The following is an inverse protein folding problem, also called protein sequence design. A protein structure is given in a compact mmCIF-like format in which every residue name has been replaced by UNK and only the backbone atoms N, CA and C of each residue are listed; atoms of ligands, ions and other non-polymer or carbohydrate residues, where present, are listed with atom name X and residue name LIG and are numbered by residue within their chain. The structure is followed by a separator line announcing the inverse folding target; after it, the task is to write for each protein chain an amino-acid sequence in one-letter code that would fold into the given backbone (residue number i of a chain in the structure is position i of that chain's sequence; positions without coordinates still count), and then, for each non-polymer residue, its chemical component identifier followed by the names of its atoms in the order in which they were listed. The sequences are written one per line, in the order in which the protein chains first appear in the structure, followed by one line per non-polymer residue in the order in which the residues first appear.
data_IF_721325632943
#
_entry.id   IF_721325632943
#
_cell.length_a   1.000
_cell.length_b   1.000
_cell.length_c   1.000
_cell.angle_alpha   90.00
_cell.angle_beta   90.00
_cell.angle_gamma   90.00
#
_symmetry.space_group_name_H-M   'P 1'
#
loop_
_entity.id
_entity.type
_entity.pdbx_description
1 polymer ?
#
# COMPACT_ATOMS: atom_id res chain seq x y z
N UNK A 1 21.17 -8.18 -68.83
CA UNK A 1 21.03 -9.15 -67.72
C UNK A 1 22.14 -8.45 -66.69
N UNK A 2 22.10 -7.72 -65.55
CA UNK A 2 20.99 -7.03 -64.99
C UNK A 2 20.44 -7.84 -64.46
N UNK A 3 20.43 -8.10 -63.51
CA UNK A 3 20.91 -7.45 -61.50
C UNK A 3 20.26 -8.47 -60.74
N UNK A 4 21.28 -8.07 -59.39
CA UNK A 4 20.27 -8.48 -58.03
C UNK A 4 21.07 -9.36 -57.42
N UNK A 5 22.64 -8.64 -56.66
CA UNK A 5 22.85 -8.70 -55.84
C UNK A 5 22.39 -8.05 -54.64
N UNK A 6 21.45 -8.36 -53.93
CA UNK A 6 20.79 -8.32 -52.80
C UNK A 6 21.42 -8.81 -51.64
N UNK A 7 22.61 -7.66 -51.13
CA UNK A 7 23.37 -7.89 -49.88
C UNK A 7 22.68 -8.11 -48.90
N UNK A 8 22.88 -9.59 -48.50
CA UNK A 8 22.21 -9.51 -47.32
C UNK A 8 22.86 -9.53 -45.94
N UNK A 9 22.22 -8.85 -44.98
CA UNK A 9 23.09 -8.14 -44.07
C UNK A 9 22.06 -9.19 -43.21
N UNK A 10 22.76 -9.55 -42.01
CA UNK A 10 22.11 -10.37 -41.04
C UNK A 10 21.75 -9.54 -39.76
N UNK A 11 20.45 -9.65 -39.65
CA UNK A 11 19.00 -9.08 -38.66
C UNK A 11 19.58 -8.98 -37.61
N UNK A 12 20.63 -9.50 -36.83
CA UNK A 12 20.61 -10.45 -35.61
C UNK A 12 21.70 -9.93 -34.43
N UNK A 13 22.54 -8.28 -34.78
CA UNK A 13 24.15 -7.75 -34.01
C UNK A 13 23.41 -6.42 -33.25
N UNK A 14 22.22 -5.66 -33.54
CA UNK A 14 22.14 -3.84 -33.51
C UNK A 14 21.01 -4.49 -32.57
N UNK A 15 20.56 -3.29 -31.66
CA UNK A 15 19.23 -2.85 -31.09
C UNK A 15 18.68 -1.78 -31.86
N UNK A 16 19.04 -1.53 -32.92
CA UNK A 16 18.55 -0.49 -33.87
C UNK A 16 17.17 -0.93 -35.06
N UNK A 17 16.44 -0.33 -35.09
CA UNK A 17 15.84 -0.65 -36.35
C UNK A 17 16.01 0.07 -37.66
N UNK A 18 16.11 -1.04 -39.11
CA UNK A 18 15.98 -0.58 -40.07
C UNK A 18 16.30 0.59 -40.44
N UNK A 19 15.53 1.51 -40.07
CA UNK A 19 15.38 2.98 -40.18
C UNK A 19 16.38 3.98 -39.23
N UNK A 20 16.57 3.11 -38.57
CA UNK A 20 17.83 3.79 -37.43
C UNK A 20 19.45 3.15 -38.22
N UNK A 21 19.12 2.23 -38.63
CA UNK A 21 20.63 1.62 -38.75
C UNK A 21 21.14 2.54 -40.13
N UNK A 22 20.20 2.80 -41.21
CA UNK A 22 19.91 3.38 -42.35
C UNK A 22 20.70 4.95 -42.42
N UNK A 23 20.03 5.56 -41.13
CA UNK A 23 20.37 6.75 -40.57
C UNK A 23 21.95 6.61 -39.70
N UNK A 24 22.15 5.79 -39.35
CA UNK A 24 23.63 5.92 -38.80
C UNK A 24 24.34 5.44 -40.14
N UNK A 25 24.15 4.74 -40.83
CA UNK A 25 24.73 4.86 -42.21
C UNK A 25 25.10 5.79 -43.15
N UNK A 26 23.74 6.75 -43.10
CA UNK A 26 24.04 7.71 -43.39
C UNK A 26 24.76 8.90 -42.66
N UNK A 27 25.23 8.74 -41.72
CA UNK A 27 26.32 9.57 -40.91
C UNK A 27 27.99 9.08 -41.14
N UNK A 28 27.69 7.57 -41.02
CA UNK A 28 29.04 6.84 -41.43
C UNK A 28 29.54 7.30 -42.62
N UNK A 29 28.36 7.73 -43.57
CA UNK A 29 29.14 8.22 -44.97
C UNK A 29 28.97 9.29 -45.38
N UNK A 30 28.82 10.55 -44.48
CA UNK A 30 29.16 11.67 -43.96
C UNK A 30 30.27 11.98 -43.57
N UNK A 31 31.32 11.07 -42.35
CA UNK A 31 32.80 10.82 -42.34
C UNK A 31 33.47 9.98 -43.00
N UNK A 32 33.09 9.15 -44.07
CA UNK A 32 33.69 8.38 -44.65
C UNK A 32 33.83 9.36 -46.05
N UNK A 33 34.55 10.07 -46.03
CA UNK A 33 34.50 11.21 -47.37
C UNK A 33 34.60 10.39 -48.85
N UNK A 34 35.73 9.23 -48.61
CA UNK A 34 36.31 8.64 -50.65
C UNK A 34 35.07 7.36 -49.64
N UNK A 35 34.42 7.26 -49.44
CA UNK A 35 33.44 6.05 -49.46
C UNK A 35 34.40 4.39 -49.26
N UNK A 36 35.56 4.90 -48.14
CA UNK A 36 36.28 3.71 -48.27
C UNK A 36 35.92 3.14 -47.20
N UNK A 37 34.37 2.61 -46.21
CA UNK A 37 34.24 2.12 -45.76
C UNK A 37 34.39 2.44 -44.45
N UNK A 38 35.50 2.98 -44.14
CA UNK A 38 36.18 3.23 -42.56
C UNK A 38 36.04 4.61 -42.55
N UNK A 39 35.97 5.12 -41.03
CA UNK A 39 36.35 6.80 -41.09
C UNK A 39 38.00 6.48 -41.13
N UNK A 40 38.86 7.57 -41.08
CA UNK A 40 39.78 7.86 -40.83
C UNK A 40 40.16 8.94 -40.19
N UNK A 41 41.03 9.07 -39.15
CA UNK A 41 41.78 10.23 -38.82
C UNK A 41 41.56 11.18 -38.77
N UNK A 42 41.91 11.02 -40.20
CA UNK A 42 42.79 12.37 -41.12
C UNK A 42 40.87 12.77 -41.65
N UNK A 43 40.40 12.27 -42.07
CA UNK A 43 38.50 12.38 -42.48
C UNK A 43 37.98 12.85 -41.04
N UNK A 44 38.17 12.30 -39.59
CA UNK A 44 37.60 13.30 -38.74
C UNK A 44 38.23 14.38 -38.30
N UNK A 45 39.24 14.41 -38.09
CA UNK A 45 39.77 15.69 -37.72
C UNK A 45 39.85 16.72 -39.38
N UNK A 46 39.85 16.31 -40.41
CA UNK A 46 39.02 17.30 -41.74
C UNK A 46 38.25 17.88 -41.31
N UNK A 47 36.68 16.90 -40.74
CA UNK A 47 35.83 17.31 -40.48
C UNK A 47 35.66 18.08 -39.58
N UNK A 48 36.49 18.29 -38.18
CA UNK A 48 36.43 19.15 -37.01
C UNK A 48 37.18 20.34 -37.50
N UNK A 49 38.04 20.48 -38.25
CA UNK A 49 38.94 21.46 -38.78
C UNK A 49 37.74 22.15 -39.76
N UNK A 50 37.04 21.98 -40.12
CA UNK A 50 35.81 22.20 -41.35
C UNK A 50 34.74 23.13 -40.91
N UNK A 51 34.56 22.26 -39.12
CA UNK A 51 33.80 23.06 -38.40
C UNK A 51 34.03 23.58 -37.03
N UNK A 52 35.06 24.24 -37.22
CA UNK A 52 36.06 24.64 -36.30
C UNK A 52 36.09 24.13 -34.91
N UNK A 53 36.38 23.35 -34.49
CA UNK A 53 36.81 22.49 -33.58
C UNK A 53 38.15 22.40 -33.44
N UNK A 54 38.88 22.13 -32.45
CA UNK A 54 40.09 21.36 -32.20
C UNK A 54 40.12 20.09 -33.23
N UNK A 55 41.20 19.55 -33.85
CA UNK A 55 41.17 18.73 -34.67
C UNK A 55 41.90 17.19 -32.98
N UNK A 56 42.76 17.88 -32.11
CA UNK A 56 43.29 17.02 -31.41
C UNK A 56 41.56 16.28 -30.27
N UNK A 57 40.44 16.60 -30.74
CA UNK A 57 39.47 16.04 -29.90
C UNK A 57 39.03 15.00 -30.61
N UNK A 58 39.30 15.11 -31.96
CA UNK A 58 38.69 13.38 -32.79
C UNK A 58 39.96 12.51 -32.62
N UNK A 59 40.81 12.96 -32.67
CA UNK A 59 42.40 11.67 -32.70
C UNK A 59 41.56 11.42 -30.92
N UNK A 60 41.69 12.32 -29.69
CA UNK A 60 41.14 11.65 -28.61
C UNK A 60 39.77 10.67 -28.72
N UNK A 61 38.41 11.12 -29.42
CA UNK A 61 37.82 10.54 -29.97
C UNK A 61 37.98 8.75 -30.34
N UNK A 62 38.75 8.58 -31.25
CA UNK A 62 39.28 7.38 -32.12
C UNK A 62 40.29 6.78 -30.94
N UNK A 63 41.05 7.01 -30.12
CA UNK A 63 41.81 6.46 -29.54
C UNK A 63 41.04 5.78 -28.18
N UNK A 64 39.54 6.39 -27.73
CA UNK A 64 38.80 6.03 -27.07
C UNK A 64 37.78 4.92 -27.66
N UNK A 65 37.82 4.75 -29.18
CA UNK A 65 36.71 3.64 -29.37
C UNK A 65 38.13 2.74 -29.95
N UNK A 66 39.19 2.73 -30.03
CA UNK A 66 40.14 1.86 -30.69
C UNK A 66 40.52 1.15 -28.74
N UNK A 67 40.39 1.87 -28.23
CA UNK A 67 40.73 1.06 -26.72
C UNK A 67 39.67 -0.28 -26.20
N UNK A 68 38.53 0.30 -26.55
CA UNK A 68 37.35 -0.09 -26.72
C UNK A 68 36.95 -1.43 -27.08
N UNK A 69 37.18 -1.36 -28.40
CA UNK A 69 36.79 -2.10 -29.82
C UNK A 69 37.71 -3.84 -29.28
N UNK A 70 38.79 -3.53 -28.57
CA UNK A 70 39.80 -4.58 -28.42
C UNK A 70 40.31 -5.45 -29.10
N UNK A 71 39.78 -5.01 -30.72
CA UNK A 71 40.49 -5.06 -32.08
C UNK A 71 42.11 -4.80 -32.12
N UNK A 72 42.61 -4.73 -33.50
CA UNK A 72 43.79 -4.22 -33.95
C UNK A 72 44.14 -2.35 -33.72
N UNK A 73 44.86 -1.85 -33.39
CA UNK A 73 44.51 -0.46 -33.67
C UNK A 73 45.38 -0.10 -35.10
N UNK A 74 44.28 -0.01 -35.41
CA UNK A 74 44.18 0.50 -37.17
C UNK A 74 43.97 1.91 -37.27
N UNK A 75 43.55 2.65 -36.15
CA UNK A 75 42.93 4.43 -36.30
C UNK A 75 42.10 4.34 -37.51
N UNK A 76 41.33 3.67 -37.41
CA UNK A 76 40.07 3.15 -38.67
C UNK A 76 38.75 2.84 -37.25
N UNK A 77 37.57 3.47 -37.73
CA UNK A 77 36.60 3.27 -37.60
C UNK A 77 35.34 2.90 -38.51
N UNK A 78 35.38 1.23 -38.15
CA UNK A 78 34.57 0.31 -39.24
C UNK A 78 32.77 1.09 -39.11
N UNK A 79 31.94 0.54 -39.52
CA UNK A 79 30.75 1.03 -39.65
C UNK A 79 29.98 -0.05 -38.61
N UNK A 80 30.69 -1.24 -38.62
CA UNK A 80 29.64 -2.18 -37.60
C UNK A 80 30.52 -2.05 -36.23
N UNK A 81 32.07 -1.50 -35.48
CA UNK A 81 32.54 -0.82 -34.93
C UNK A 81 31.41 0.75 -34.32
N UNK A 82 31.41 1.38 -35.08
CA UNK A 82 30.06 2.71 -35.18
C UNK A 82 28.99 2.00 -34.37
N UNK A 83 28.35 1.23 -34.90
CA UNK A 83 27.03 0.96 -34.65
C UNK A 83 27.07 0.11 -33.10
N UNK A 84 27.98 -0.73 -32.88
CA UNK A 84 28.57 -0.87 -31.69
C UNK A 84 28.48 -0.26 -30.88
N UNK A 85 29.19 1.08 -30.61
CA UNK A 85 29.63 1.90 -29.87
C UNK A 85 28.14 2.03 -29.41
N UNK A 86 27.32 3.02 -30.36
CA UNK A 86 25.88 3.29 -30.12
C UNK A 86 25.10 2.46 -29.31
N UNK A 87 25.24 1.18 -29.64
CA UNK A 87 24.69 -0.20 -29.56
C UNK A 87 25.02 -0.77 -27.75
N UNK A 88 26.20 -0.81 -27.58
CA UNK A 88 26.41 -0.57 -26.29
C UNK A 88 25.96 0.72 -25.25
N UNK A 89 26.12 1.94 -25.98
CA UNK A 89 25.56 2.96 -25.07
C UNK A 89 24.09 3.18 -25.01
N UNK A 90 23.45 2.32 -25.74
CA UNK A 90 21.76 2.22 -25.89
C UNK A 90 21.62 1.35 -24.30
N UNK A 91 22.56 0.38 -24.22
CA UNK A 91 22.60 -0.92 -23.43
C UNK A 91 22.96 -0.36 -21.60
N UNK A 92 24.15 0.77 -21.98
CA UNK A 92 24.88 1.09 -20.33
C UNK A 92 23.78 2.41 -19.92
N UNK A 93 22.64 3.05 -20.53
CA UNK A 93 21.72 4.08 -20.19
C UNK A 93 20.64 2.96 -19.47
N UNK A 94 20.48 1.59 -19.37
CA UNK A 94 19.64 1.60 -18.33
C UNK A 94 20.42 1.06 -17.14
N UNK A 95 21.69 1.91 -16.25
CA UNK A 95 21.92 1.98 -15.35
C UNK A 95 23.17 2.77 -14.61
N UNK A 96 21.98 3.62 -13.95
CA UNK A 96 22.36 4.64 -12.97
C UNK A 96 21.01 5.40 -12.43
N UNK A 97 20.54 4.76 -11.38
CA UNK A 97 19.18 5.58 -10.70
C UNK A 97 19.85 6.89 -10.24
N UNK A 98 21.26 6.98 -10.31
CA UNK A 98 21.44 8.44 -9.67
C UNK A 98 21.80 9.72 -10.80
N UNK A 99 22.16 9.25 -12.04
CA UNK A 99 22.48 10.32 -13.12
C UNK A 99 21.39 11.39 -13.36
N UNK A 100 21.58 12.48 -12.89
CA UNK A 100 20.62 13.59 -12.91
C UNK A 100 19.90 13.47 -14.59
N UNK A 101 18.67 13.92 -14.67
CA UNK A 101 17.93 13.19 -15.58
C UNK A 101 17.90 14.72 -16.54
N UNK A 102 18.74 14.82 -16.79
CA UNK A 102 19.07 16.23 -18.53
C UNK A 102 19.62 15.53 -19.66
N UNK A 103 19.51 16.44 -20.71
CA UNK A 103 19.08 15.79 -21.90
C UNK A 103 21.09 15.07 -22.13
N UNK A 104 21.17 14.09 -22.49
CA UNK A 104 22.45 13.60 -22.69
C UNK A 104 23.31 14.24 -23.61
N UNK A 105 24.19 14.96 -23.12
CA UNK A 105 25.62 15.71 -23.41
C UNK A 105 26.03 15.48 -24.47
N UNK A 106 26.00 14.20 -25.15
CA UNK A 106 27.15 13.61 -26.02
C UNK A 106 25.81 13.74 -27.41
N UNK A 107 24.57 13.24 -27.14
CA UNK A 107 23.50 13.58 -28.35
C UNK A 107 23.01 14.90 -28.54
N UNK A 108 23.51 16.00 -27.29
CA UNK A 108 22.92 17.33 -27.58
C UNK A 108 24.01 17.56 -28.55
N UNK A 109 25.39 17.19 -28.50
CA UNK A 109 26.85 17.54 -29.17
C UNK A 109 26.30 17.16 -30.55
N UNK A 110 26.17 16.25 -30.56
CA UNK A 110 25.86 15.12 -31.97
C UNK A 110 24.61 16.23 -33.06
N UNK A 111 23.51 16.21 -31.95
CA UNK A 111 22.66 17.33 -32.97
C UNK A 111 23.24 18.92 -33.07
N UNK A 112 24.09 19.28 -32.57
CA UNK A 112 24.71 21.03 -33.10
C UNK A 112 25.66 20.08 -34.06
N UNK A 113 26.32 18.93 -34.21
CA UNK A 113 27.13 19.43 -35.21
C UNK A 113 26.25 18.71 -36.91
N UNK A 114 25.25 17.70 -36.21
CA UNK A 114 24.35 17.75 -37.47
C UNK A 114 23.99 19.30 -38.10
N UNK A 115 23.38 20.33 -37.23
CA UNK A 115 22.73 21.19 -37.92
C UNK A 115 23.95 22.15 -38.30
N UNK A 116 25.32 22.75 -37.65
CA UNK A 116 26.29 22.95 -38.49
C UNK A 116 26.60 22.35 -39.67
N UNK A 117 26.41 20.81 -39.95
CA UNK A 117 26.81 20.20 -41.31
C UNK A 117 25.65 20.67 -42.57
N UNK A 118 24.49 20.67 -41.64
CA UNK A 118 23.50 21.27 -42.71
C UNK A 118 23.31 22.80 -43.05
N UNK A 119 23.67 23.50 -42.49
CA UNK A 119 23.99 24.99 -42.74
C UNK A 119 24.97 25.24 -43.86
N UNK A 120 26.32 24.69 -43.27
CA UNK A 120 26.90 24.23 -44.91
C UNK A 120 26.54 23.55 -45.94
N UNK A 121 25.99 22.29 -46.09
CA UNK A 121 25.32 22.02 -47.47
C UNK A 121 24.24 23.02 -47.89
N UNK A 122 23.61 23.68 -47.10
CA UNK A 122 22.81 25.09 -47.33
C UNK A 122 23.20 25.89 -48.35
N UNK A 123 24.70 26.52 -47.51
CA UNK A 123 26.03 27.61 -48.19
C UNK A 123 26.45 26.83 -49.21
N UNK A 124 26.52 26.22 -49.26
CA UNK A 124 27.72 25.30 -50.46
C UNK A 124 26.39 25.14 -51.73
N UNK A 125 25.10 25.08 -51.73
CA UNK A 125 24.04 24.82 -52.32
C UNK A 125 23.81 23.28 -52.70
N UNK A 126 24.43 22.22 -51.87
CA UNK A 126 24.12 20.95 -51.96
C UNK A 126 22.28 21.22 -50.60
N UNK A 127 21.40 20.91 -51.55
CA UNK A 127 20.45 21.08 -50.91
C UNK A 127 19.99 19.64 -50.76
N UNK A 128 20.42 18.43 -51.26
CA UNK A 128 19.74 17.12 -51.17
C UNK A 128 20.20 16.88 -49.92
N UNK A 129 21.94 17.00 -49.66
CA UNK A 129 22.22 16.78 -48.33
C UNK A 129 21.67 17.68 -47.55
N UNK A 130 21.38 18.70 -47.35
CA UNK A 130 20.80 19.10 -46.28
C UNK A 130 20.06 19.32 -46.04
N UNK A 131 18.87 18.20 -46.73
CA UNK A 131 17.60 17.74 -46.87
C UNK A 131 17.91 16.25 -46.14
N UNK A 132 19.28 15.62 -46.37
CA UNK A 132 19.27 14.25 -45.45
C UNK A 132 19.69 14.43 -43.89
N UNK A 133 20.41 15.63 -43.70
CA UNK A 133 21.05 16.09 -42.46
C UNK A 133 19.91 16.37 -41.79
N UNK A 134 18.74 17.31 -42.43
CA UNK A 134 17.45 17.66 -41.24
C UNK A 134 16.79 16.74 -41.03
N UNK A 135 16.67 15.68 -41.80
CA UNK A 135 15.66 14.19 -41.27
C UNK A 135 15.97 13.74 -40.57
N UNK A 136 17.48 13.42 -40.63
CA UNK A 136 18.02 13.15 -39.59
C UNK A 136 18.29 13.58 -37.91
N UNK A 137 18.30 15.07 -38.27
CA UNK A 137 18.43 15.84 -37.21
C UNK A 137 17.03 15.96 -36.24
N UNK A 138 15.94 15.80 -37.21
CA UNK A 138 14.28 15.62 -36.63
C UNK A 138 14.46 13.87 -35.82
N UNK A 139 14.80 12.96 -36.58
CA UNK A 139 15.30 11.62 -35.97
C UNK A 139 15.27 11.78 -34.75
N UNK A 140 16.63 12.15 -34.33
CA UNK A 140 17.62 12.50 -33.64
C UNK A 140 16.92 12.71 -32.04
N UNK A 141 16.14 14.07 -32.46
CA UNK A 141 15.54 14.83 -31.99
C UNK A 141 14.13 14.59 -31.16
N UNK A 142 13.53 13.43 -31.86
CA UNK A 142 12.75 13.22 -31.63
C UNK A 142 12.59 11.84 -31.03
N UNK A 143 13.60 11.31 -30.59
CA UNK A 143 14.46 9.84 -30.24
C UNK A 143 14.63 10.13 -28.79
N UNK A 144 15.40 11.48 -28.63
CA UNK A 144 16.15 11.92 -27.00
C UNK A 144 14.90 12.58 -26.45
N UNK A 145 13.70 13.50 -27.10
CA UNK A 145 12.21 14.00 -26.50
C UNK A 145 11.69 12.64 -25.86
N UNK A 146 11.66 11.59 -26.81
CA UNK A 146 10.79 10.37 -25.72
C UNK A 146 11.44 9.68 -24.94
N UNK A 147 13.35 9.94 -24.65
CA UNK A 147 13.96 9.28 -23.78
C UNK A 147 13.46 9.68 -22.68
N UNK A 148 13.84 11.54 -22.44
CA UNK A 148 13.50 11.96 -21.49
C UNK A 148 12.43 12.44 -20.84
N UNK A 149 11.21 12.26 -22.08
CA UNK A 149 9.36 11.51 -21.67
C UNK A 149 9.37 10.53 -20.71
N UNK A 150 10.12 9.31 -21.18
CA UNK A 150 9.94 7.78 -20.64
C UNK A 150 11.00 7.68 -19.11
N UNK A 151 11.78 8.79 -18.88
CA UNK A 151 12.71 9.20 -17.75
C UNK A 151 11.70 9.50 -17.04
N UNK A 152 11.12 10.88 -16.69
CA UNK A 152 10.31 11.63 -16.35
C UNK A 152 9.00 10.79 -15.60
N UNK A 153 8.39 10.05 -16.53
CA UNK A 153 7.27 9.39 -16.53
C UNK A 153 7.34 7.83 -15.88
N UNK A 154 9.27 7.80 -15.24
CA UNK A 154 9.33 6.12 -14.81
C UNK A 154 9.45 7.39 -13.45
N UNK A 155 10.20 8.34 -13.28
CA UNK A 155 10.11 9.01 -11.87
C UNK A 155 9.14 8.84 -10.91
N UNK A 156 8.20 9.80 -12.09
CA UNK A 156 6.55 10.15 -11.27
C UNK A 156 5.72 8.59 -11.09
N UNK A 157 5.93 7.11 -11.96
CA UNK A 157 5.92 5.74 -11.42
C UNK A 157 6.37 6.10 -10.25
N UNK A 158 7.77 5.55 -10.04
CA UNK A 158 8.12 5.26 -8.64
C UNK A 158 7.49 6.56 -7.48
N UNK A 159 7.43 6.95 -7.62
CA UNK A 159 7.03 8.27 -6.88
C UNK A 159 5.65 7.98 -6.04
N UNK A 160 4.93 7.56 -6.81
CA UNK A 160 3.61 6.40 -6.95
C UNK A 160 3.72 5.15 -6.59
N UNK A 161 4.46 4.98 -6.54
CA UNK A 161 4.45 3.52 -5.68
C UNK A 161 5.13 3.38 -4.07
N UNK A 162 5.99 4.62 -4.03
CA UNK A 162 6.30 5.10 -2.71
C UNK A 162 5.07 5.58 -1.95
N UNK A 163 4.06 6.06 -2.60
CA UNK A 163 3.17 6.56 -1.89
C UNK A 163 2.27 5.28 -1.81
N UNK A 164 1.83 4.46 -2.61
CA UNK A 164 1.30 3.37 -2.42
C UNK A 164 1.45 2.45 -1.06
N UNK A 165 3.03 2.43 -1.18
CA UNK A 165 3.55 1.24 -0.37
C UNK A 165 3.35 2.28 1.20
N UNK A 166 3.97 3.51 1.35
CA UNK A 166 2.95 4.34 2.64
C UNK A 166 1.83 4.31 3.42
N UNK A 167 0.84 4.14 2.27
CA UNK A 167 -0.51 3.87 2.32
C UNK A 167 -0.94 2.47 3.09
N UNK A 168 -0.31 1.46 2.03
CA UNK A 168 -0.36 0.19 2.64
C UNK A 168 0.02 -0.26 4.34
N UNK A 169 1.02 0.42 4.62
CA UNK A 169 1.77 0.95 5.98
C UNK A 169 1.22 0.96 7.11
N UNK A 170 0.54 2.34 6.83
CA UNK A 170 -0.96 2.97 7.38
C UNK A 170 -1.57 2.25 7.54
N UNK A 171 -2.21 1.64 6.40
CA UNK A 171 -3.46 0.66 6.69
C UNK A 171 -3.16 -0.57 7.31
N UNK A 172 -2.15 -1.15 7.32
CA UNK A 172 -1.42 -2.26 8.21
C UNK A 172 -1.64 -1.75 9.70
N UNK A 173 -0.61 -0.64 9.71
CA UNK A 173 -0.43 -0.01 11.43
C UNK A 173 -1.98 -0.05 11.66
N UNK A 174 -2.82 1.14 10.61
CA UNK A 174 -3.82 1.09 11.81
C UNK A 174 -5.05 -0.09 11.68
N UNK A 175 -5.23 -1.33 11.39
CA UNK A 175 -5.49 -2.71 11.30
C UNK A 175 -5.01 -3.45 12.51
N UNK A 176 -3.96 -2.87 13.00
CA UNK A 176 -2.86 -3.55 14.10
C UNK A 176 -3.23 -3.16 14.98
N UNK A 177 -3.66 -1.73 15.60
CA UNK A 177 -3.82 -1.00 16.62
C UNK A 177 -5.55 -1.29 16.87
N UNK A 178 -6.27 -1.57 15.79
CA UNK A 178 -7.87 -1.85 16.08
C UNK A 178 -8.26 -3.08 16.49
N UNK A 179 -6.97 -4.63 16.06
CA UNK A 179 -6.99 -5.59 16.47
C UNK A 179 -6.14 -5.52 18.25
N UNK A 180 -5.50 -5.05 18.41
CA UNK A 180 -5.06 -4.89 19.63
C UNK A 180 -6.32 -4.24 20.61
N UNK A 181 -6.77 -2.98 20.16
CA UNK A 181 -7.84 -2.47 21.12
C UNK A 181 -8.95 -3.37 21.19
N UNK A 182 -9.56 -4.49 20.48
CA UNK A 182 -10.10 -5.02 20.32
C UNK A 182 -10.06 -6.56 21.12
N UNK A 183 -9.12 -6.87 21.37
CA UNK A 183 -8.41 -8.06 22.13
C UNK A 183 -8.51 -7.27 23.42
N UNK A 184 -8.14 -6.56 23.73
CA UNK A 184 -8.14 -5.73 25.44
C UNK A 184 -9.58 -5.86 25.66
N UNK A 185 -10.51 -5.06 24.56
CA UNK A 185 -11.97 -5.09 25.32
C UNK A 185 -12.50 -6.23 25.20
N UNK A 186 -12.27 -7.49 24.33
CA UNK A 186 -12.59 -9.25 24.64
C UNK A 186 -11.87 -9.64 26.05
N UNK A 187 -10.81 -9.03 26.30
CA UNK A 187 -9.87 -9.49 27.18
C UNK A 187 -10.79 -9.10 28.74
N UNK A 188 -10.77 -7.71 28.78
CA UNK A 188 -11.86 -7.48 29.81
C UNK A 188 -12.95 -7.82 29.81
N UNK A 189 -14.15 -7.95 29.01
CA UNK A 189 -15.35 -8.51 28.78
C UNK A 189 -14.95 -10.17 29.29
N UNK A 190 -13.95 -11.10 29.08
CA UNK A 190 -14.03 -12.39 30.02
C UNK A 190 -13.76 -11.92 31.30
N UNK A 191 -13.39 -11.20 31.65
CA UNK A 191 -12.94 -10.80 33.31
C UNK A 191 -14.11 -10.47 33.72
N UNK A 192 -15.10 -9.85 33.11
CA UNK A 192 -15.93 -9.23 33.94
C UNK A 192 -17.36 -10.41 33.89
N UNK A 193 -17.45 -11.34 32.50
CA UNK A 193 -18.09 -12.53 32.96
C UNK A 193 -17.83 -13.72 33.89
N UNK A 194 -16.03 -13.74 34.30
CA UNK A 194 -15.47 -14.81 35.04
C UNK A 194 -16.04 -14.06 36.42
N UNK A 195 -15.79 -13.22 36.90
CA UNK A 195 -15.84 -12.12 37.82
C UNK A 195 -17.49 -12.16 38.56
N UNK A 196 -18.66 -12.30 37.71
CA UNK A 196 -19.93 -12.30 37.79
C UNK A 196 -20.06 -13.95 37.91
N UNK A 197 -19.46 -14.37 37.44
CA UNK A 197 -19.71 -16.03 37.35
C UNK A 197 -18.91 -16.51 38.90
N UNK A 198 -17.77 -16.16 38.82
CA UNK A 198 -17.86 -16.52 40.42
C UNK A 198 -18.90 -15.94 41.75
N UNK A 199 -18.71 -14.74 41.90
CA UNK A 199 -19.73 -14.18 42.68
C UNK A 199 -21.17 -15.04 42.47
N UNK A 200 -21.47 -15.52 41.24
CA UNK A 200 -23.09 -16.14 41.43
C UNK A 200 -23.21 -17.58 41.96
N UNK A 201 -21.59 -17.99 41.58
CA UNK A 201 -21.24 -19.01 42.40
C UNK A 201 -21.45 -19.24 44.00
N UNK A 202 -20.66 -18.11 44.82
CA UNK A 202 -20.92 -17.85 45.67
C UNK A 202 -21.99 -17.60 46.29
N UNK A 203 -22.60 -16.96 45.76
CA UNK A 203 -24.21 -16.56 46.19
C UNK A 203 -25.15 -17.58 46.05
N UNK A 204 -24.80 -18.69 44.78
CA UNK A 204 -25.88 -19.47 44.99
C UNK A 204 -25.40 -20.96 46.43
N UNK A 205 -24.08 -20.66 46.63
CA UNK A 205 -23.83 -21.65 47.59
C UNK A 205 -24.43 -20.69 49.09
N UNK A 206 -24.63 -19.71 49.08
CA UNK A 206 -24.68 -18.83 50.21
C UNK A 206 -26.63 -19.24 49.96
N UNK A 207 -26.99 -19.26 49.21
CA UNK A 207 -28.43 -19.40 49.22
C UNK A 207 -28.69 -20.78 49.38
N UNK A 208 -28.07 -21.61 48.51
CA UNK A 208 -28.57 -22.94 49.27
C UNK A 208 -28.30 -23.66 50.67
N UNK A 209 -27.23 -23.13 51.38
CA UNK A 209 -27.06 -23.22 53.15
C UNK A 209 -28.12 -22.36 53.94
N UNK A 210 -28.34 -21.41 53.26
CA UNK A 210 -29.59 -20.88 54.26
C UNK A 210 -30.89 -21.24 54.01
N UNK A 211 -31.03 -21.53 52.81
CA UNK A 211 -32.59 -22.53 52.62
C UNK A 211 -32.50 -23.97 53.53
N UNK A 212 -31.33 -24.52 53.49
CA UNK A 212 -31.05 -25.70 53.86
C UNK A 212 -31.35 -25.60 55.48
N UNK A 213 -30.96 -24.42 55.97
CA UNK A 213 -30.86 -24.33 57.71
C UNK A 213 -32.66 -23.52 58.02
N UNK A 214 -33.04 -22.68 56.64
CA UNK A 214 -34.87 -22.61 57.36
C UNK A 214 -35.44 -23.95 57.41
N UNK A 215 -35.04 -24.74 56.45
CA UNK A 215 -36.03 -26.12 56.20
C UNK A 215 -35.48 -27.04 57.80
N UNK A 216 -34.17 -26.91 58.37
CA UNK A 216 -33.79 -27.69 59.30
C UNK A 216 -34.80 -27.11 60.68
N UNK A 217 -34.55 -25.46 60.63
CA UNK A 217 -35.25 -25.31 62.15
C UNK A 217 -37.10 -25.82 61.86
N UNK A 218 -37.28 -25.80 60.77
CA UNK A 218 -38.49 -25.93 61.00
C UNK A 218 -39.03 -27.59 61.25
N UNK A 219 -40.37 -27.75 62.53
CA UNK A 219 -40.20 -28.98 63.35
C UNK A 219 -40.86 -29.61 62.52
N UNK A 220 -41.07 -31.17 62.08
CA UNK A 220 -41.78 -31.90 61.73
C UNK A 220 -43.30 -31.75 61.96
N UNK A 221 -44.13 -31.58 61.35
CA UNK A 221 -45.38 -31.57 60.83
C UNK A 221 -46.28 -33.09 60.64
N UNK A 222 -46.34 -33.83 61.72
CA UNK A 222 -46.81 -35.44 61.81
C UNK A 222 -48.51 -35.37 61.53
N UNK A 223 -48.97 -36.37 60.74
CA UNK A 223 -50.19 -36.41 60.83
C UNK A 223 -51.14 -36.70 61.73
N UNK A 224 -52.33 -36.44 61.49
CA UNK A 224 -53.32 -36.78 62.78
C UNK A 224 -53.10 -38.17 63.71
N UNK A 225 -53.43 -39.37 62.31
CA UNK A 225 -53.64 -40.70 62.22
C UNK A 225 -52.29 -41.12 62.46
N UNK A 226 -51.22 -40.96 62.40
CA UNK A 226 -49.61 -41.23 63.21
C UNK A 226 -49.95 -40.54 64.48
N UNK A 227 -50.26 -39.61 65.00
CA UNK A 227 -50.19 -39.25 66.80
C UNK A 227 -51.17 -39.96 67.29
N UNK A 228 -52.39 -40.55 66.70
CA UNK A 228 -53.50 -41.32 67.47
C UNK A 228 -53.07 -42.89 67.66
N UNK A 229 -52.14 -43.18 66.12
CA UNK A 229 -51.90 -44.33 66.42
C UNK A 229 -50.78 -45.05 67.53
N UNK A 230 -49.62 -43.66 67.82
CA UNK A 230 -48.71 -43.27 68.59
C UNK A 230 -49.41 -43.59 69.64
N UNK A 231 -50.49 -42.38 70.75
CA UNK A 231 -51.31 -42.37 71.46
C UNK A 231 -51.76 -43.77 72.26
N UNK A 232 -52.60 -44.67 70.99
CA UNK A 232 -52.80 -45.64 71.00
C UNK A 232 -51.83 -47.04 71.68
N UNK A 233 -50.70 -46.58 71.15
CA UNK A 233 -49.40 -47.84 71.32
C UNK A 233 -49.16 -47.55 73.05
N UNK A 234 -48.94 -46.30 73.32
CA UNK A 234 -48.98 -46.09 74.34
C UNK A 234 -49.61 -46.47 75.51
N UNK A 235 -50.61 -46.43 74.68
CA UNK A 235 -52.17 -46.95 76.84
C UNK A 235 -52.14 -48.53 76.28
N UNK A 236 -51.87 -49.06 75.45
CA UNK A 236 -51.59 -50.49 75.13
C UNK A 236 -50.54 -51.40 76.29
N UNK A 237 -49.40 -50.01 76.11
CA UNK A 237 -48.12 -50.62 76.69
C UNK A 237 -48.41 -50.38 78.48
N UNK A 238 -48.58 -49.19 78.43
CA UNK A 238 -49.82 -48.77 79.91
C UNK A 238 -50.66 -50.11 80.87
N UNK A 239 -51.24 -50.37 80.08
CA UNK A 239 -52.14 -51.63 80.27
C UNK A 239 -51.24 -53.17 80.48
N UNK A 240 -49.93 -53.19 80.23
CA UNK A 240 -49.20 -54.45 79.83
C UNK A 240 -49.41 -54.93 78.98
N UNK A 241 -50.20 -54.75 77.67
CA UNK A 241 -50.76 -55.89 76.63
C UNK A 241 -49.26 -55.85 75.86
N UNK A 242 -48.46 -56.18 75.92
CA UNK A 242 -46.93 -55.79 75.33
C UNK A 242 -47.28 -56.30 73.55
N UNK A 243 -48.23 -57.37 73.59
CA UNK A 243 -48.02 -58.52 72.24
C UNK A 243 -49.09 -57.21 71.18
N UNK A 244 -50.21 -56.83 71.81
CA UNK A 244 -50.77 -55.68 71.05
C UNK A 244 -50.09 -54.69 70.82
N UNK A 245 -49.55 -53.88 71.73
CA UNK A 245 -48.55 -53.03 71.70
C UNK A 245 -47.30 -52.55 70.54
N UNK A 246 -47.08 -53.85 70.25
CA UNK A 246 -46.12 -54.34 69.47
C UNK A 246 -46.65 -54.07 68.07
N UNK A 247 -47.41 -54.69 67.69
CA UNK A 247 -48.21 -54.88 66.58
C UNK A 247 -48.85 -53.31 66.53
N UNK A 248 -48.92 -52.05 66.92
CA UNK A 248 -49.56 -51.07 66.97
C UNK A 248 -48.19 -50.24 66.57
N UNK A 249 -47.21 -50.66 67.49
CA UNK A 249 -46.31 -50.01 66.76
C UNK A 249 -45.64 -50.26 65.45
N UNK A 250 -45.47 -51.42 65.01
CA UNK A 250 -44.48 -51.81 63.79
C UNK A 250 -45.47 -50.95 62.25
N UNK A 251 -47.22 -50.78 62.94
CA UNK A 251 -47.78 -50.22 62.07
C UNK A 251 -47.22 -48.07 62.12
N UNK A 252 -47.37 -48.14 63.28
CA UNK A 252 -47.21 -46.59 63.27
C UNK A 252 -45.53 -46.26 62.94
N UNK A 253 -44.49 -47.24 63.32
CA UNK A 253 -43.16 -47.43 62.62
C UNK A 253 -43.29 -47.17 61.26
N UNK A 254 -44.48 -48.01 60.45
CA UNK A 254 -44.62 -47.58 58.89
C UNK A 254 -45.00 -46.69 58.31
N UNK A 255 -46.13 -46.31 59.09
CA UNK A 255 -46.89 -44.67 59.10
C UNK A 255 -46.05 -43.82 59.26
N UNK A 256 -44.75 -43.63 60.04
CA UNK A 256 -44.14 -42.68 60.78
C UNK A 256 -43.33 -42.79 59.25
N UNK A 257 -42.21 -43.52 58.42
CA UNK A 257 -41.48 -43.80 58.20
C UNK A 257 -42.20 -43.06 56.65
N UNK A 258 -43.43 -43.29 56.02
CA UNK A 258 -44.15 -43.17 55.06
C UNK A 258 -44.60 -41.52 55.10
N UNK A 259 -44.74 -40.92 55.97
CA UNK A 259 -44.73 -39.34 56.39
C UNK A 259 -43.53 -38.73 56.50
N UNK A 260 -42.59 -39.51 56.81
CA UNK A 260 -41.20 -38.73 56.97
C UNK A 260 -40.84 -38.16 55.44
N UNK A 261 -40.62 -39.59 54.61
CA UNK A 261 -40.33 -39.39 53.30
C UNK A 261 -41.02 -38.89 52.74
N UNK A 262 -42.41 -38.75 52.63
CA UNK A 262 -43.82 -37.52 51.99
C UNK A 262 -42.61 -36.22 51.98
N UNK A 263 -42.73 -36.29 53.51
CA UNK A 263 -42.10 -34.45 53.87
C UNK A 263 -41.05 -34.41 53.35
N UNK A 264 -39.83 -35.09 53.19
CA UNK A 264 -38.96 -35.22 53.10
C UNK A 264 -38.57 -34.58 51.23
N UNK A 265 -39.72 -35.48 50.60
CA UNK A 265 -39.72 -35.17 49.17
C UNK A 265 -40.16 -34.04 49.30
N UNK A 266 -41.78 -33.74 50.17
CA UNK A 266 -42.17 -32.33 49.75
C UNK A 266 -41.06 -30.55 49.61
N UNK A 267 -40.07 -31.37 50.53
CA UNK A 267 -39.21 -30.52 51.29
C UNK A 267 -38.26 -30.23 49.86
N UNK A 268 -37.97 -31.22 49.36
CA UNK A 268 -36.83 -31.27 48.49
C UNK A 268 -37.71 -30.96 46.95
N UNK A 269 -38.82 -30.78 46.77
CA UNK A 269 -39.15 -30.05 45.28
C UNK A 269 -39.49 -28.84 45.98
N UNK A 270 -39.75 -28.25 47.50
CA UNK A 270 -39.87 -26.80 47.60
C UNK A 270 -38.04 -26.13 47.54
N UNK A 271 -36.70 -26.71 47.84
CA UNK A 271 -35.88 -26.78 47.57
C UNK A 271 -35.65 -26.48 46.64
N UNK A 272 -35.80 -27.52 45.54
CA UNK A 272 -35.33 -27.63 43.90
C UNK A 272 -35.57 -25.95 43.11
N UNK A 273 -37.72 -25.92 43.76
CA UNK A 273 -38.14 -24.77 43.03
C UNK A 273 -37.91 -23.74 43.60
N UNK A 274 -37.16 -23.25 44.93
CA UNK A 274 -36.54 -22.04 45.20
C UNK A 274 -35.21 -21.93 44.76
N UNK A 275 -34.49 -22.72 44.57
CA UNK A 275 -32.74 -22.78 43.66
C UNK A 275 -32.79 -22.77 42.01
N UNK A 276 -34.00 -23.09 41.53
CA UNK A 276 -34.16 -23.16 40.23
C UNK A 276 -34.65 -21.73 40.11
N UNK A 277 -35.24 -20.75 40.58
CA UNK A 277 -36.00 -19.67 40.54
C UNK A 277 -34.79 -18.56 40.57
N UNK A 278 -33.49 -18.88 41.84
CA UNK A 278 -32.60 -18.06 41.76
C UNK A 278 -31.94 -18.08 40.69
N UNK A 279 -31.26 -19.41 40.27
CA UNK A 279 -30.38 -19.83 39.11
C UNK A 279 -31.20 -19.01 38.23
N UNK A 280 -32.23 -18.82 37.40
CA UNK A 280 -33.02 -18.35 36.59
C UNK A 280 -32.71 -16.98 36.65
N UNK A 281 -33.04 -16.56 38.05
CA UNK A 281 -32.71 -15.15 38.12
C UNK A 281 -30.80 -14.93 37.48
N UNK A 282 -29.93 -15.25 37.99
CA UNK A 282 -28.51 -15.48 38.04
C UNK A 282 -28.49 -15.41 36.20
N UNK A 283 -29.03 -16.45 35.50
CA UNK A 283 -28.79 -16.61 34.65
C UNK A 283 -29.61 -15.45 33.38
N UNK A 284 -30.61 -15.18 33.74
CA UNK A 284 -30.95 -13.85 33.13
C UNK A 284 -30.07 -12.48 33.37
N UNK A 285 -29.42 -12.58 34.37
CA UNK A 285 -28.69 -11.00 34.68
C UNK A 285 -27.21 -11.50 33.71
N UNK A 286 -26.44 -12.58 33.88
CA UNK A 286 -25.50 -13.08 32.97
C UNK A 286 -25.73 -12.98 31.72
N UNK A 287 -27.49 -13.23 30.63
CA UNK A 287 -27.25 -12.60 29.21
C UNK A 287 -27.41 -11.71 28.90
N UNK A 288 -28.24 -10.73 29.92
CA UNK A 288 -28.27 -9.30 30.17
C UNK A 288 -26.99 -8.48 30.09
N UNK A 289 -25.87 -8.89 30.64
CA UNK A 289 -24.60 -8.92 30.58
C UNK A 289 -23.81 -9.50 28.88
N UNK A 290 -24.26 -10.43 28.64
CA UNK A 290 -23.38 -11.14 27.23
C UNK A 290 -24.05 -10.17 26.12
N UNK A 291 -25.47 -10.15 25.99
CA UNK A 291 -25.94 -9.00 25.46
C UNK A 291 -25.30 -7.54 25.49
N UNK A 292 -25.32 -6.42 26.12
CA UNK A 292 -24.38 -5.67 26.52
C UNK A 292 -22.70 -5.20 26.11
N UNK A 293 -22.27 -6.77 26.31
CA UNK A 293 -20.99 -7.03 25.29
C UNK A 293 -21.40 -7.19 24.26
N UNK A 294 -22.03 -7.74 23.79
CA UNK A 294 -22.23 -8.15 22.14
C UNK A 294 -22.62 -6.81 21.72
N UNK A 295 -23.26 -6.13 22.28
CA UNK A 295 -24.07 -4.85 21.36
C UNK A 295 -23.00 -3.71 21.32
N UNK A 296 -22.18 -3.42 22.13
CA UNK A 296 -21.06 -2.49 22.49
C UNK A 296 -19.67 -2.99 21.79
N UNK A 297 -19.51 -4.74 21.37
CA UNK A 297 -19.12 -4.91 20.36
C UNK A 297 -19.11 -4.73 18.85
N UNK A 298 -20.27 -4.72 18.41
CA UNK A 298 -21.07 -4.69 17.30
C UNK A 298 -20.23 -2.82 16.92
N UNK A 299 -20.69 -2.60 18.26
CA UNK A 299 -20.31 -0.86 17.91
C UNK A 299 -18.84 -0.28 17.85
N UNK A 300 -17.83 -1.03 18.41
CA UNK A 300 -16.64 -1.12 17.93
C UNK A 300 -16.26 -1.45 16.70
N UNK A 301 -17.04 -2.32 15.99
CA UNK A 301 -16.56 -3.24 14.95
C UNK A 301 -17.30 -2.16 13.58
N UNK A 302 -18.43 -1.46 14.01
CA UNK A 302 -18.90 -0.52 13.38
C UNK A 302 -18.18 0.93 13.13
N UNK A 303 -17.52 1.48 14.09
CA UNK A 303 -16.36 2.54 14.02
C UNK A 303 -15.15 2.29 13.19
N UNK A 304 -14.70 1.24 13.68
CA UNK A 304 -13.48 0.44 12.76
C UNK A 304 -13.90 0.65 11.27
N UNK A 305 -14.90 0.40 10.82
CA UNK A 305 -15.54 0.40 9.65
C UNK A 305 -15.12 1.82 9.50
N UNK A 306 -16.10 2.57 9.81
CA UNK A 306 -15.90 4.11 9.57
C UNK A 306 -14.57 4.86 9.64
N UNK A 307 -13.92 4.99 10.54
CA UNK A 307 -12.40 5.43 10.49
C UNK A 307 -11.52 4.50 9.28
N UNK A 308 -11.98 3.26 9.30
CA UNK A 308 -11.13 2.60 7.47
C UNK A 308 -11.83 3.41 6.54
N UNK A 309 -12.69 3.68 6.53
CA UNK A 309 -13.23 4.35 4.89
C UNK A 309 -12.56 5.63 4.99
N UNK A 310 -12.54 6.70 6.49
CA UNK A 310 -11.74 8.01 6.47
C UNK A 310 -10.97 7.42 6.22
N UNK A 311 -9.57 7.06 6.43
CA UNK A 311 -8.11 6.61 6.41
C UNK A 311 -8.61 6.23 4.43
N UNK A 312 -8.86 5.31 4.16
CA UNK A 312 -8.71 5.19 2.84
C UNK A 312 -8.82 6.55 1.99
N UNK A 313 -10.01 7.78 2.31
CA UNK A 313 -10.55 8.83 1.96
C UNK A 313 -9.47 9.63 1.76
N UNK A 314 -8.72 9.72 3.15
CA UNK A 314 -7.30 10.73 3.20
C UNK A 314 -6.35 10.00 2.55
N UNK A 315 -6.25 8.42 1.87
CA UNK A 315 -5.06 8.43 1.04
C UNK A 315 -5.64 8.47 -0.16
N UNK A 316 -6.78 8.10 -0.69
CA UNK A 316 -7.33 8.12 -2.07
C UNK A 316 -7.11 10.48 -2.32
N UNK A 317 -7.36 10.59 -1.52
CA UNK A 317 -7.43 12.26 -1.74
C UNK A 317 -5.94 12.45 -2.02
N UNK A 318 -4.77 12.11 -1.19
CA UNK A 318 -3.45 12.12 -1.37
C UNK A 318 -2.90 11.83 -2.84
N UNK A 319 -3.24 10.80 -2.90
CA UNK A 319 -2.86 9.74 -4.45
C UNK A 319 -3.67 10.84 -5.86
N UNK A 320 -5.28 11.52 -5.35
CA UNK A 320 -5.49 12.56 -6.32
C UNK A 320 -4.61 13.39 -6.53
N UNK A 321 -4.42 14.11 -5.08
CA UNK A 321 -2.98 15.72 -5.50
C UNK A 321 -2.06 15.06 -6.04
N UNK A 322 -1.54 14.17 -5.85
CA UNK A 322 -0.08 13.62 -6.47
C UNK A 322 -0.35 13.23 -8.18
N UNK A 323 -1.63 13.11 -8.69
CA UNK A 323 -1.65 12.86 -9.72
C UNK A 323 -1.79 14.00 -10.63
N UNK A 324 -2.40 14.83 -9.70
CA UNK A 324 -2.77 16.08 -10.38
C UNK A 324 -1.76 17.26 -10.55
N UNK A 325 -0.49 17.13 -9.43
CA UNK A 325 0.89 17.82 -9.11
C UNK A 325 1.58 17.33 -10.61
N UNK A 326 1.91 15.84 -10.79
CA UNK A 326 2.62 14.88 -11.46
C UNK A 326 1.62 15.37 -12.95
N UNK A 327 0.51 15.78 -13.55
CA UNK A 327 0.51 16.02 -14.59
C UNK A 327 1.04 16.95 -15.23
N UNK A 328 0.30 18.55 -14.25
CA UNK A 328 0.81 19.88 -14.26
C UNK A 328 2.92 19.65 -14.64
N UNK A 329 3.03 18.82 -13.76
CA UNK A 329 5.02 18.72 -13.67
C UNK A 329 5.42 18.40 -14.75
N UNK A 330 4.52 17.55 -15.45
CA UNK A 330 4.77 16.39 -16.42
C UNK A 330 4.71 17.34 -17.65
N UNK A 331 3.91 17.88 -18.40
CA UNK A 331 3.38 19.03 -19.01
C UNK A 331 4.82 19.82 -19.23
N UNK A 332 5.09 20.39 -18.15
CA UNK A 332 6.10 21.93 -17.47
C UNK A 332 7.31 21.20 -17.99
N UNK A 333 7.75 19.80 -17.43
CA UNK A 333 8.77 18.94 -18.20
C UNK A 333 9.07 18.98 -19.58
N UNK A 334 8.19 18.45 -19.96
CA UNK A 334 7.66 18.17 -21.78
C UNK A 334 8.27 18.98 -22.56
N UNK A 335 7.80 20.37 -22.16
CA UNK A 335 8.17 21.65 -22.40
C UNK A 335 9.31 22.12 -22.39
N UNK A 336 10.00 22.22 -21.72
CA UNK A 336 11.24 22.52 -20.86
C UNK A 336 12.29 21.95 -22.22
N UNK A 337 12.35 20.50 -21.82
CA UNK A 337 12.95 19.26 -22.37
C UNK A 337 13.27 19.69 -24.29
N UNK A 338 11.49 20.17 -24.85
CA UNK A 338 11.92 20.34 -26.07
C UNK A 338 12.04 22.01 -26.34
N UNK A 339 12.23 22.88 -25.24
CA UNK A 339 12.78 23.69 -25.83
C UNK A 339 15.01 23.87 -25.39
N UNK A 340 15.09 22.88 -24.49
CA UNK A 340 16.28 22.43 -24.47
C UNK A 340 17.70 21.85 -25.63
N UNK A 341 16.48 21.20 -26.26
CA UNK A 341 16.69 20.26 -27.80
C UNK A 341 16.86 21.15 -28.61
N UNK A 342 15.78 22.15 -28.76
CA UNK A 342 15.39 23.00 -29.62
C UNK A 342 16.87 23.94 -29.96
N UNK A 343 17.10 24.66 -28.36
CA UNK A 343 18.78 25.40 -27.90
C UNK A 343 19.82 24.70 -28.78
N UNK A 344 19.41 23.70 -28.21
CA UNK A 344 20.76 22.61 -28.52
C UNK A 344 21.03 23.12 -30.40
N UNK A 345 20.31 22.93 -31.24
CA UNK A 345 20.17 23.48 -32.54
C UNK A 345 20.46 24.54 -32.91
N UNK A 346 20.58 26.07 -32.07
CA UNK A 346 20.84 27.45 -32.77
C UNK A 346 21.87 27.66 -32.86
N UNK A 347 22.00 28.20 -33.76
CA UNK A 347 23.46 29.09 -34.17
C UNK A 347 23.81 29.98 -32.98
N UNK A 348 25.58 29.87 -32.91
CA UNK A 348 25.68 31.34 -31.79
C UNK A 348 25.05 32.36 -31.86
N UNK A 349 25.12 33.19 -33.24
CA UNK A 349 24.32 34.11 -33.60
C UNK A 349 23.30 35.11 -32.98
N UNK A 350 22.42 33.67 -32.77
CA UNK A 350 21.04 33.54 -32.14
C UNK A 350 21.20 33.22 -30.57
N UNK A 351 22.02 32.67 -29.62
CA UNK A 351 22.19 32.55 -28.52
C UNK A 351 21.79 33.85 -27.72
N UNK A 352 22.21 35.15 -27.75
CA UNK A 352 22.53 36.04 -27.19
C UNK A 352 21.32 37.29 -27.14
N UNK A 353 20.03 36.39 -27.96
CA UNK A 353 18.84 37.68 -27.87
C UNK A 353 17.99 37.30 -27.19
N UNK A 354 17.93 38.43 -26.37
CA UNK A 354 16.71 38.72 -25.53
C UNK A 354 15.10 37.44 -26.51
N UNK A 355 14.59 36.61 -25.89
CA UNK A 355 13.18 36.40 -26.02
C UNK A 355 12.68 37.31 -26.17
N UNK A 356 11.70 38.15 -27.15
CA UNK A 356 10.98 39.06 -27.05
C UNK A 356 9.47 38.74 -26.30
N UNK A 357 9.70 38.98 -24.78
CA UNK A 357 8.36 38.69 -24.26
C UNK A 357 6.60 38.99 -25.34
N UNK A 358 5.95 37.92 -25.46
CA UNK A 358 5.03 38.32 -26.62
C UNK A 358 4.03 38.80 -25.40
N UNK A 359 3.82 39.87 -24.54
CA UNK A 359 2.64 40.67 -23.79
C UNK A 359 0.82 39.96 -24.42
N UNK A 360 1.06 38.75 -23.71
CA UNK A 360 -0.47 38.70 -23.10
C UNK A 360 -1.22 39.65 -22.20
N UNK A 361 -1.98 40.69 -22.93
CA UNK A 361 -2.87 41.48 -22.37
C UNK A 361 -3.42 41.16 -21.67
N UNK A 362 -3.01 41.53 -20.18
CA UNK A 362 -4.38 41.61 -19.20
C UNK A 362 -5.35 42.23 -19.24
N UNK A 363 -6.63 41.60 -18.80
CA UNK A 363 -7.77 41.64 -19.01
C UNK A 363 -7.89 41.96 -17.38
N UNK A 364 -7.74 43.38 -16.76
CA UNK A 364 -8.19 43.69 -15.68
C UNK A 364 -10.21 43.38 -15.34
N UNK A 365 -9.85 42.56 -14.08
CA UNK A 365 -11.06 42.39 -13.03
C UNK A 365 -11.23 42.24 -12.19
N UNK A 366 -10.88 43.18 -10.99
CA UNK A 366 -11.32 43.49 -9.35
C UNK A 366 -11.82 42.28 -8.97
N UNK A 367 -10.83 42.29 -7.78
CA UNK A 367 -10.87 42.02 -6.04
C UNK A 367 -12.56 41.53 -5.54
N UNK A 368 -11.97 40.79 -4.56
CA UNK A 368 -13.42 40.86 -3.97
C UNK A 368 -12.93 39.09 -2.76
N UNK A 369 -12.61 39.72 -1.21
CA UNK A 369 -12.47 39.05 0.06
C UNK A 369 -11.68 37.45 -0.06
N UNK A 370 -10.24 38.23 1.04
CA UNK A 370 -10.30 38.03 2.22
C UNK A 370 -10.44 36.45 3.33
N UNK A 371 -8.94 36.86 3.58
CA UNK A 371 -8.28 35.43 4.80
C UNK A 371 -9.85 34.86 5.49
N UNK A 372 -9.61 33.63 5.75
CA UNK A 372 -9.73 33.33 6.68
C UNK A 372 -8.82 31.88 6.78
N UNK A 373 -7.11 32.11 7.57
CA UNK A 373 -6.53 31.38 8.37
C UNK A 373 -7.37 30.28 8.74
N UNK A 374 -7.54 28.87 8.75
CA UNK A 374 -7.33 28.30 9.75
C UNK A 374 -6.36 26.97 10.28
N UNK A 375 -5.97 27.28 11.10
CA UNK A 375 -5.24 26.93 11.99
C UNK A 375 -5.13 25.49 11.90
N UNK A 376 -3.87 24.57 11.22
CA UNK A 376 -3.64 23.22 11.76
C UNK A 376 -3.64 23.00 13.48
N UNK A 377 -5.07 23.04 13.97
CA UNK A 377 -5.64 22.07 15.49
C UNK A 377 -4.63 20.58 15.42
N UNK A 378 -3.65 20.56 16.16
CA UNK A 378 -2.93 19.59 16.21
C UNK A 378 -3.62 19.33 17.40
N UNK A 379 -4.98 18.59 17.70
CA UNK A 379 -5.94 18.45 18.68
C UNK A 379 -6.00 16.95 18.83
N UNK A 380 -5.55 16.51 20.06
CA UNK A 380 -5.29 14.77 20.12
C UNK A 380 -6.81 14.53 20.57
N UNK A 381 -6.94 12.78 20.14
CA UNK A 381 -8.02 12.14 21.30
C UNK A 381 -6.69 10.95 21.79
N UNK A 382 -6.21 11.47 22.50
CA UNK A 382 -6.46 10.49 24.09
C UNK A 382 -7.80 10.60 24.47
N UNK A 383 -8.95 9.67 24.17
CA UNK A 383 -9.74 9.11 25.13
C UNK A 383 -9.21 8.40 26.41
N UNK A 384 -10.07 8.43 27.47
CA UNK A 384 -9.23 8.01 28.87
C UNK A 384 -9.59 6.74 28.56
N UNK A 385 -9.10 5.93 29.50
CA UNK A 385 -9.63 4.23 29.87
C UNK A 385 -10.85 4.72 30.69
N UNK A 386 -11.92 3.47 30.45
CA UNK A 386 -12.76 3.49 31.78
C UNK A 386 -12.98 3.58 32.74
N UNK A 387 -13.04 4.55 33.31
CA UNK A 387 -13.86 5.12 34.67
C UNK A 387 -15.13 3.91 34.40
N UNK A 388 -14.57 3.21 35.22
CA UNK A 388 -16.18 2.28 36.05
C UNK A 388 -16.67 3.02 37.36
N UNK A 389 -17.78 4.04 36.54
CA UNK A 389 -18.57 4.09 37.84
C UNK A 389 -18.95 3.18 38.52
N UNK A 390 -19.55 2.85 39.85
CA UNK A 390 -19.11 1.49 40.55
C UNK A 390 -21.00 0.92 40.49
#
# INVERSE_FOLDING_TARGET
MSENEDEYIPEERTPFSREEINALHGIFALYDADNSGYIQVEELENIFTKIGKNPDEAAALLQEVDNRAGGERDGQISFDEFVDLLALQKAAGDGDPNSDGGPDQKVLEFLRILEEYRLKCEEEGDYLEAGRANRQLGLLKAQEEKRQQKTIRARQVAERQDVQIAHNMQYNDFNAAWDKYMEEYDGMAQMYIQQMTERHAVNLLEFQQGLQQEMRDRPPKWGRELLEWRRRQHLMARQKNYAEAQKIKKIADQMEERERQAMQQSNAAVFARKEAKFRQQQQAELQALLKRIDARRKEHVKQRAVDSKRLLQRNRNVQAVLESKQNVECNRLFAEVKKTIHRSTLPPSKLDQPMAYSQSKKSTRRQGNEAKDSTIDSGFLHQEGPTFDG
#
